data_IF_764238526953
#
_entry.id   IF_764238526953
#
_cell.length_a   1.000
_cell.length_b   1.000
_cell.length_c   1.000
_cell.angle_alpha   90.00
_cell.angle_beta   90.00
_cell.angle_gamma   90.00
#
_symmetry.space_group_name_H-M   'P 1'
#
loop_
_entity.id
_entity.type
_entity.pdbx_description
1 polymer ?
#
# COMPACT_ATOMS: atom_id res chain seq x y z
N UNK A 1 23.58 -15.71 -0.79
CA UNK A 1 23.07 -14.52 -0.54
C UNK A 1 23.00 -13.86 1.00
N UNK A 2 22.79 -13.05 1.28
CA UNK A 2 23.21 -12.19 2.39
C UNK A 2 21.48 -12.51 3.13
N UNK A 3 21.61 -13.41 4.10
CA UNK A 3 19.86 -13.36 4.76
C UNK A 3 19.64 -12.01 5.22
N UNK A 4 20.21 -10.84 5.35
CA UNK A 4 20.12 -9.57 5.80
C UNK A 4 19.80 -8.60 5.02
N UNK A 5 19.07 -7.47 4.61
CA UNK A 5 18.81 -6.01 3.69
C UNK A 5 20.22 -5.60 4.01
N UNK A 6 20.98 -5.40 3.14
CA UNK A 6 22.34 -4.32 3.18
C UNK A 6 22.47 -4.59 1.61
N UNK A 7 23.77 -3.30 1.22
CA UNK A 7 24.51 -2.91 0.38
C UNK A 7 24.00 -4.71 -0.77
N UNK A 8 24.55 -5.77 -0.54
CA UNK A 8 24.90 -6.41 -1.32
C UNK A 8 23.26 -7.10 -1.61
N UNK A 9 22.74 -6.83 -1.57
CA UNK A 9 21.23 -7.01 -1.47
C UNK A 9 20.72 -6.75 -2.85
N UNK A 10 21.26 -5.33 -2.91
CA UNK A 10 21.29 -4.61 -4.49
C UNK A 10 21.73 -5.49 -5.77
N UNK A 11 20.64 -5.78 -6.74
CA UNK A 11 21.63 -6.59 -7.81
C UNK A 11 22.96 -5.60 -8.60
N UNK A 12 23.94 -6.47 -9.01
CA UNK A 12 24.84 -6.34 -9.82
C UNK A 12 24.68 -5.12 -11.16
N UNK A 13 23.80 -5.17 -11.40
CA UNK A 13 23.11 -4.72 -12.79
C UNK A 13 22.05 -3.28 -12.31
N UNK A 14 22.10 -2.56 -11.53
CA UNK A 14 21.43 -1.84 -11.14
C UNK A 14 21.65 -0.56 -11.42
N UNK A 15 20.72 0.04 -12.34
CA UNK A 15 21.08 1.39 -13.13
C UNK A 15 19.75 2.02 -12.67
N UNK A 16 19.42 3.38 -12.03
CA UNK A 16 18.55 3.96 -11.67
C UNK A 16 18.63 5.34 -12.70
N UNK A 17 16.74 5.58 -13.24
CA UNK A 17 17.03 6.85 -14.13
C UNK A 17 15.75 7.77 -13.05
N UNK A 18 16.65 9.06 -12.71
CA UNK A 18 15.10 9.60 -11.63
C UNK A 18 14.85 10.95 -13.42
N UNK A 19 13.19 10.32 -13.61
CA UNK A 19 12.64 10.78 -14.72
C UNK A 19 12.49 12.65 -14.43
N UNK A 20 12.34 12.52 -13.21
CA UNK A 20 11.61 14.12 -12.46
C UNK A 20 12.81 14.95 -12.58
N UNK A 21 14.04 14.28 -12.86
CA UNK A 21 15.44 15.30 -12.48
C UNK A 21 16.47 15.54 -13.82
N UNK A 22 15.58 15.28 -14.61
CA UNK A 22 16.34 15.51 -16.66
C UNK A 22 16.69 14.34 -16.70
N UNK A 23 16.10 13.18 -16.59
CA UNK A 23 16.72 11.62 -16.88
C UNK A 23 18.22 11.16 -16.29
N UNK A 24 18.44 12.07 -15.25
CA UNK A 24 20.13 12.15 -14.52
C UNK A 24 20.08 10.25 -13.57
N UNK A 25 21.20 9.86 -14.06
CA UNK A 25 21.15 7.91 -14.16
C UNK A 25 22.27 8.11 -13.19
N UNK A 26 22.09 7.04 -12.34
CA UNK A 26 22.81 6.50 -11.00
C UNK A 26 23.23 4.78 -11.21
N UNK A 27 24.36 4.47 -10.85
CA UNK A 27 24.78 3.07 -10.86
C UNK A 27 24.80 2.70 -9.58
N UNK A 28 24.57 1.55 -9.43
CA UNK A 28 25.18 0.71 -7.53
C UNK A 28 26.22 1.42 -7.11
N UNK A 29 27.23 1.54 -7.84
CA UNK A 29 28.65 2.09 -6.97
C UNK A 29 27.78 3.83 -6.47
N UNK A 30 27.39 4.37 -7.13
CA UNK A 30 27.17 5.65 -7.05
C UNK A 30 25.92 5.46 -5.92
N UNK A 31 25.19 4.73 -5.83
CA UNK A 31 24.13 4.34 -4.55
C UNK A 31 24.63 3.74 -2.99
N UNK A 32 25.80 3.23 -3.40
CA UNK A 32 26.29 2.54 -2.22
C UNK A 32 27.38 3.43 -1.67
N UNK A 33 27.43 4.49 -2.57
CA UNK A 33 28.55 5.87 -1.87
C UNK A 33 27.26 6.60 -1.46
N UNK A 34 26.32 6.88 -1.48
CA UNK A 34 25.16 7.39 -0.72
C UNK A 34 24.37 6.88 0.62
N UNK A 35 24.64 5.52 0.02
CA UNK A 35 24.47 4.80 1.74
C UNK A 35 25.50 4.86 2.56
N UNK A 36 26.63 5.11 2.11
CA UNK A 36 27.49 5.63 2.83
C UNK A 36 27.52 6.63 3.74
N UNK A 37 27.25 7.62 2.48
CA UNK A 37 26.52 9.36 3.01
C UNK A 37 25.34 9.17 4.37
N UNK A 38 24.37 8.72 4.03
CA UNK A 38 23.44 8.77 4.92
C UNK A 38 23.67 7.76 6.04
N UNK A 39 24.34 6.35 6.23
CA UNK A 39 25.09 6.24 7.24
C UNK A 39 25.42 6.96 8.35
N UNK A 40 26.47 7.63 8.02
CA UNK A 40 26.81 8.86 8.12
C UNK A 40 26.20 9.58 9.26
N UNK A 41 25.39 10.08 8.20
CA UNK A 41 24.07 11.11 8.50
C UNK A 41 23.41 10.78 9.84
N UNK A 42 22.98 9.45 9.34
CA UNK A 42 22.08 9.25 10.75
C UNK A 42 23.03 8.50 12.40
N UNK A 43 24.34 7.95 11.81
CA UNK A 43 25.00 7.87 12.86
C UNK A 43 25.37 8.65 13.38
N UNK A 44 26.15 9.34 13.14
CA UNK A 44 26.62 10.70 13.56
C UNK A 44 25.91 12.50 13.51
N UNK A 45 25.24 12.65 12.83
CA UNK A 45 24.34 13.65 13.10
C UNK A 45 22.98 13.95 13.91
N UNK A 46 22.39 12.68 13.51
CA UNK A 46 21.07 11.98 13.99
C UNK A 46 21.29 11.31 15.41
N UNK A 47 22.34 11.02 15.37
CA UNK A 47 22.79 9.64 16.71
C UNK A 47 22.29 8.58 16.87
N UNK A 48 21.34 8.12 15.38
CA UNK A 48 20.61 6.76 15.40
C UNK A 48 21.47 5.58 16.07
N UNK A 49 20.91 5.36 17.11
CA UNK A 49 21.36 3.89 17.72
C UNK A 49 20.56 2.81 17.06
N UNK A 50 21.08 1.38 16.51
CA UNK A 50 20.48 0.46 16.85
C UNK A 50 19.38 -0.29 17.33
N UNK A 51 18.30 -1.21 16.74
CA UNK A 51 17.20 -0.85 17.33
C UNK A 51 16.01 0.35 17.13
N UNK A 52 16.65 1.62 17.19
CA UNK A 52 15.51 2.34 17.24
C UNK A 52 14.65 2.79 16.05
N UNK A 53 13.24 3.45 16.16
CA UNK A 53 12.64 3.38 15.48
C UNK A 53 13.09 4.16 14.66
N UNK A 54 12.75 4.41 12.77
CA UNK A 54 12.89 5.14 12.16
C UNK A 54 11.90 4.96 11.11
N UNK A 55 11.13 6.69 11.51
CA UNK A 55 9.71 6.82 10.01
C UNK A 55 10.60 7.45 9.04
N UNK A 56 10.52 6.96 7.71
CA UNK A 56 10.88 7.47 6.76
C UNK A 56 9.78 8.47 6.17
N UNK A 57 9.53 9.73 6.16
CA UNK A 57 8.34 10.30 5.71
C UNK A 57 8.50 11.55 3.90
N UNK A 58 9.39 10.80 3.90
CA UNK A 58 9.64 11.86 2.34
C UNK A 58 8.89 10.87 1.38
N UNK A 59 8.58 12.70 0.59
CA UNK A 59 7.69 12.55 -0.74
C UNK A 59 8.03 12.28 -1.92
N UNK A 60 9.30 12.76 -1.71
CA UNK A 60 10.04 12.74 -3.34
C UNK A 60 10.70 10.68 -3.14
N UNK A 61 10.54 10.61 -3.79
CA UNK A 61 10.71 9.27 -4.20
C UNK A 61 12.50 9.55 -5.48
N UNK A 62 13.80 8.99 -4.82
CA UNK A 62 14.76 9.51 -5.93
C UNK A 62 16.16 8.51 -5.08
N UNK A 63 17.42 8.41 -5.46
CA UNK A 63 18.57 7.32 -5.04
C UNK A 63 18.42 7.74 -3.84
N UNK A 64 18.74 9.05 -2.88
CA UNK A 64 18.18 9.25 -1.46
C UNK A 64 17.21 8.64 -0.87
N UNK A 65 16.04 8.02 -1.29
CA UNK A 65 15.21 7.35 -0.46
C UNK A 65 15.97 6.19 -0.61
N UNK A 66 15.75 5.55 -1.40
CA UNK A 66 16.33 4.21 -1.76
C UNK A 66 17.85 3.75 -0.61
N UNK A 67 18.70 5.19 -1.06
CA UNK A 67 20.01 5.03 0.13
C UNK A 67 19.57 5.38 1.60
N UNK A 68 19.08 6.04 2.20
CA UNK A 68 18.14 6.08 3.47
C UNK A 68 17.52 4.83 4.15
N UNK A 69 16.98 4.12 3.44
CA UNK A 69 16.30 2.63 3.37
C UNK A 69 17.20 1.68 3.57
N UNK A 70 18.57 1.64 2.59
CA UNK A 70 19.23 0.64 3.25
C UNK A 70 20.33 0.78 4.35
N UNK A 71 20.39 2.37 4.12
CA UNK A 71 21.19 2.74 5.95
C UNK A 71 20.74 2.20 6.69
N UNK A 72 19.55 3.00 7.07
CA UNK A 72 18.78 2.20 7.92
C UNK A 72 19.18 0.77 8.16
N UNK A 73 18.86 0.21 7.20
CA UNK A 73 18.87 -1.12 7.29
C UNK A 73 20.25 -1.70 8.12
N UNK A 74 21.11 -1.23 7.55
CA UNK A 74 22.52 -1.43 7.66
C UNK A 74 23.31 -1.09 9.25
N UNK A 75 22.20 -0.17 9.52
CA UNK A 75 22.43 0.26 10.92
C UNK A 75 21.44 -0.26 12.19
N UNK A 76 20.76 -1.56 11.63
CA UNK A 76 19.99 -2.56 12.03
C UNK A 76 19.03 -1.41 13.19
N UNK A 77 18.24 -0.17 12.63
CA UNK A 77 17.29 0.62 12.40
C UNK A 77 15.75 -0.41 12.75
N UNK A 78 14.79 0.21 13.12
CA UNK A 78 13.57 -0.17 12.84
C UNK A 78 12.70 0.58 11.64
N UNK A 79 12.19 0.52 10.42
CA UNK A 79 11.96 1.02 9.53
C UNK A 79 10.50 0.84 9.82
N UNK A 80 10.00 2.00 10.50
CA UNK A 80 8.00 2.17 10.65
C UNK A 80 7.37 2.67 9.04
N UNK A 81 6.76 1.35 8.60
CA UNK A 81 6.10 1.59 7.78
C UNK A 81 4.58 1.55 7.85
N UNK A 82 4.00 3.10 7.68
CA UNK A 82 2.88 3.74 8.00
C UNK A 82 2.41 4.41 6.87
N UNK A 83 1.15 4.83 6.32
CA UNK A 83 0.38 5.54 5.24
C UNK A 83 0.65 6.91 5.99
N UNK A 84 1.41 7.69 6.10
CA UNK A 84 1.13 9.15 6.70
C UNK A 84 0.00 10.13 5.59
N UNK A 85 -0.07 9.99 4.50
CA UNK A 85 -1.03 10.42 4.47
C UNK A 85 -2.53 10.51 4.29
N UNK A 86 -2.60 8.99 4.97
CA UNK A 86 -4.23 8.74 6.04
C UNK A 86 -4.13 9.17 7.22
N UNK A 87 -3.74 10.35 8.06
CA UNK A 87 -3.68 11.13 9.14
C UNK A 87 -4.92 11.01 9.69
N UNK A 88 -6.06 11.04 9.20
CA UNK A 88 -7.25 11.65 9.57
C UNK A 88 -7.99 10.03 10.48
N UNK A 89 -7.49 9.13 10.39
CA UNK A 89 -7.63 7.47 11.35
C UNK A 89 -6.29 7.33 11.93
N UNK A 90 -5.07 8.45 12.21
CA UNK A 90 -4.97 8.72 13.07
C UNK A 90 -5.10 9.73 14.27
N UNK A 91 -6.17 10.67 13.81
CA UNK A 91 -6.36 11.74 14.13
C UNK A 91 -6.76 11.24 15.97
N UNK A 92 -7.29 10.78 15.97
CA UNK A 92 -8.43 10.00 17.00
C UNK A 92 -7.65 9.12 18.00
N UNK A 93 -6.38 8.42 17.52
CA UNK A 93 -5.46 7.97 18.53
C UNK A 93 -4.75 8.80 19.18
N UNK A 94 -4.89 9.01 20.34
CA UNK A 94 -3.79 9.84 21.66
C UNK A 94 -3.17 9.07 21.61
N UNK A 95 -1.78 9.61 21.52
CA UNK A 95 -0.52 8.69 21.35
C UNK A 95 -0.14 8.22 23.04
N UNK A 96 -1.16 8.84 23.75
CA UNK A 96 -0.83 9.12 25.27
C UNK A 96 -1.87 8.25 26.22
N UNK A 97 -2.79 7.70 25.20
CA UNK A 97 -3.49 6.45 26.06
C UNK A 97 -2.72 5.40 26.25
N UNK A 98 -2.78 4.97 27.58
CA UNK A 98 -2.38 3.61 28.14
C UNK A 98 -2.90 2.53 27.41
N UNK A 99 -3.75 2.83 26.28
CA UNK A 99 -4.49 1.33 25.54
C UNK A 99 -3.68 1.34 24.59
N UNK A 100 -3.16 2.30 24.07
CA UNK A 100 -2.47 2.91 22.57
C UNK A 100 -0.86 2.24 23.16
N UNK A 101 -0.34 1.77 23.84
CA UNK A 101 1.20 1.42 24.13
C UNK A 101 1.64 0.20 22.83
N UNK A 102 1.21 0.31 22.12
CA UNK A 102 1.25 -0.80 20.88
C UNK A 102 2.03 -0.12 20.12
N UNK A 103 1.74 1.38 20.01
CA UNK A 103 2.61 2.32 18.94
C UNK A 103 4.07 2.78 19.71
N UNK A 104 5.09 1.98 19.92
CA UNK A 104 5.95 2.36 20.30
C UNK A 104 6.14 3.58 19.62
N UNK A 105 6.87 4.83 20.72
CA UNK A 105 7.17 5.84 20.04
C UNK A 105 8.30 6.08 19.09
N UNK A 106 8.16 6.96 17.77
CA UNK A 106 8.61 6.68 16.69
C UNK A 106 10.38 7.68 17.41
N UNK A 107 11.33 6.81 17.19
CA UNK A 107 12.56 7.40 17.91
C UNK A 107 13.07 8.73 16.69
N UNK A 108 13.12 8.21 15.38
CA UNK A 108 13.35 9.22 14.59
C UNK A 108 12.85 9.21 13.76
N UNK A 109 12.01 10.65 13.27
CA UNK A 109 11.66 10.72 11.61
C UNK A 109 11.73 11.99 11.35
N UNK A 110 12.43 11.45 10.01
CA UNK A 110 13.12 12.06 9.03
C UNK A 110 12.00 11.71 7.78
N UNK A 111 12.11 13.39 7.09
CA UNK A 111 11.58 14.02 6.32
C UNK A 111 12.21 14.73 5.03
N UNK A 112 11.16 14.91 4.35
CA UNK A 112 11.69 15.84 2.57
C UNK A 112 10.55 17.55 2.89
N UNK A 113 10.24 17.52 3.90
CA UNK A 113 8.53 18.88 4.17
C UNK A 113 10.06 20.36 4.22
N UNK A 114 9.17 21.18 3.75
CA UNK A 114 10.04 22.75 4.27
C UNK A 114 9.60 22.87 5.72
N UNK A 115 10.92 22.95 6.26
CA UNK A 115 10.77 22.70 8.03
C UNK A 115 9.67 23.87 7.91
N UNK A 116 9.10 24.94 7.82
CA UNK A 116 8.07 25.87 7.83
C UNK A 116 6.87 25.37 7.95
N UNK A 117 6.68 24.60 6.82
CA UNK A 117 5.13 23.56 7.15
C UNK A 117 5.07 22.64 8.36
N UNK A 118 6.16 22.30 9.22
CA UNK A 118 6.16 21.43 10.30
C UNK A 118 6.06 22.08 11.79
N UNK A 119 5.97 23.88 11.38
CA UNK A 119 5.88 24.98 12.28
C UNK A 119 4.63 25.46 12.40
N UNK A 120 3.97 25.73 11.18
CA UNK A 120 2.81 26.30 11.02
C UNK A 120 1.44 25.07 11.27
N UNK A 121 0.74 25.54 12.34
CA UNK A 121 -0.64 24.69 12.98
C UNK A 121 -2.07 24.69 11.54
N UNK A 122 -1.68 25.34 10.64
CA UNK A 122 -2.72 25.54 9.99
C UNK A 122 -2.92 24.81 8.37
N UNK A 123 -1.61 24.68 8.18
CA UNK A 123 -1.69 24.24 6.42
C UNK A 123 -2.16 22.31 6.55
N UNK A 124 -1.04 21.61 7.18
CA UNK A 124 -1.55 20.19 6.89
C UNK A 124 -1.12 19.53 8.18
N UNK A 125 -2.49 19.49 8.66
CA UNK A 125 -2.65 18.20 10.26
C UNK A 125 -1.97 17.16 10.02
N UNK A 126 -1.69 16.53 9.26
CA UNK A 126 -1.19 15.32 8.60
C UNK A 126 0.21 15.26 9.22
N UNK A 127 0.70 16.37 9.15
CA UNK A 127 2.80 16.34 9.34
C UNK A 127 3.14 16.78 11.02
N UNK A 128 2.15 17.51 11.34
CA UNK A 128 2.33 18.51 12.46
C UNK A 128 2.13 17.18 13.50
N UNK A 129 0.86 15.91 13.43
CA UNK A 129 0.85 14.55 14.33
C UNK A 129 2.26 14.04 14.46
N UNK A 130 3.43 13.54 13.78
CA UNK A 130 4.72 12.52 13.87
C UNK A 130 5.16 13.69 14.45
N UNK A 131 5.68 14.96 14.20
CA UNK A 131 6.84 16.14 14.93
C UNK A 131 6.24 15.69 16.59
N UNK A 132 4.92 15.89 16.74
CA UNK A 132 4.44 15.48 18.22
C UNK A 132 5.17 14.24 19.27
N UNK A 133 5.12 13.18 18.15
CA UNK A 133 5.39 11.88 18.52
C UNK A 133 6.93 11.21 18.26
N UNK A 134 7.68 12.04 17.63
CA UNK A 134 8.70 11.39 17.66
C UNK A 134 9.67 12.06 18.65
N UNK A 135 10.88 11.23 19.23
CA UNK A 135 11.45 11.70 20.16
C UNK A 135 12.80 12.93 19.64
N UNK A 136 12.82 12.87 18.28
CA UNK A 136 13.97 13.43 17.28
C UNK A 136 13.54 13.86 16.00
N UNK A 137 13.34 14.90 15.02
CA UNK A 137 12.80 15.11 14.38
C UNK A 137 13.62 15.71 13.16
N UNK A 138 13.67 15.32 11.94
CA UNK A 138 15.26 16.04 10.81
C UNK A 138 14.77 16.05 9.32
N UNK A 139 14.98 17.25 9.14
CA UNK A 139 14.59 17.54 7.94
C UNK A 139 15.79 17.08 6.83
N UNK A 140 15.47 15.92 5.38
CA UNK A 140 16.51 15.47 4.34
C UNK A 140 16.88 17.18 3.45
N UNK A 141 16.56 17.63 3.72
CA UNK A 141 17.02 19.25 3.08
C UNK A 141 17.88 20.11 3.86
N UNK A 142 18.16 19.72 5.17
CA UNK A 142 19.07 20.45 5.97
C UNK A 142 20.23 19.38 6.37
N UNK A 143 20.32 18.10 5.36
CA UNK A 143 21.29 17.45 5.51
C UNK A 143 22.53 17.58 4.18
N UNK A 144 23.35 18.10 4.96
CA UNK A 144 24.48 18.19 3.99
C UNK A 144 25.07 17.22 3.79
N UNK A 145 25.24 16.36 2.74
CA UNK A 145 25.91 15.68 2.00
C UNK A 145 27.50 16.00 1.80
N UNK A 146 27.59 16.00 3.16
CA UNK A 146 29.20 16.36 2.59
C UNK A 146 30.29 15.23 2.48
N UNK A 147 31.05 15.31 1.53
CA UNK A 147 32.48 14.96 0.95
C UNK A 147 33.03 14.19 2.31
N UNK A 148 32.30 12.86 2.88
CA UNK A 148 32.50 12.39 3.94
C UNK A 148 33.39 11.33 3.82
N UNK A 149 34.62 11.33 3.86
CA UNK A 149 36.49 10.23 3.23
C UNK A 149 35.63 9.00 3.71
N UNK A 150 35.77 8.55 2.86
CA UNK A 150 35.32 7.13 1.78
C UNK A 150 36.32 6.00 2.79
N UNK A 151 36.04 5.84 4.24
CA UNK A 151 36.76 4.87 4.60
C UNK A 151 35.63 3.92 5.32
N UNK A 152 35.20 3.21 4.46
CA UNK A 152 34.06 1.85 4.93
C UNK A 152 34.43 1.43 6.07
N UNK A 153 35.64 1.08 7.49
CA UNK A 153 36.13 1.31 8.26
C UNK A 153 35.21 1.76 8.82
N UNK A 154 34.99 2.44 9.05
CA UNK A 154 34.18 3.71 10.34
C UNK A 154 32.56 3.23 11.30
N UNK A 155 32.01 2.57 10.61
CA UNK A 155 30.75 2.13 10.73
C UNK A 155 30.55 0.44 10.59
N UNK A 156 30.80 -0.44 11.33
CA UNK A 156 31.23 -1.83 11.75
C UNK A 156 30.01 -2.45 12.12
N UNK A 157 28.46 -1.49 11.93
CA UNK A 157 27.43 -2.09 12.47
C UNK A 157 27.05 -3.30 11.28
N UNK A 158 26.73 -5.03 11.82
CA UNK A 158 26.54 -5.21 10.94
C UNK A 158 24.69 -5.80 11.35
N UNK A 159 24.25 -5.43 10.59
CA UNK A 159 22.61 -5.74 11.34
C UNK A 159 22.85 -7.46 11.68
N UNK A 160 21.84 -8.21 12.39
CA UNK A 160 21.75 -9.42 12.79
C UNK A 160 20.27 -10.28 11.75
N UNK A 161 20.34 -11.33 11.54
CA UNK A 161 18.85 -11.86 10.28
C UNK A 161 17.85 -11.48 11.34
N UNK A 162 18.13 -12.02 13.17
CA UNK A 162 16.99 -11.83 13.61
C UNK A 162 16.76 -10.64 14.19
N UNK A 163 17.52 -9.25 14.12
CA UNK A 163 16.90 -7.83 13.82
C UNK A 163 15.79 -7.80 13.41
N UNK A 164 14.89 -6.73 14.18
CA UNK A 164 13.75 -6.01 13.47
C UNK A 164 14.33 -4.79 12.58
N UNK A 165 13.34 -5.39 11.02
CA UNK A 165 13.68 -4.75 10.25
C UNK A 165 12.88 -3.69 9.85
N UNK A 166 11.38 -4.02 9.79
CA UNK A 166 9.85 -3.69 9.66
C UNK A 166 9.44 -3.92 10.77
N UNK A 167 8.70 -2.22 10.86
CA UNK A 167 7.39 -2.51 11.95
C UNK A 167 6.22 -2.22 11.04
N UNK A 168 5.38 -2.49 10.57
CA UNK A 168 3.87 -2.30 9.94
C UNK A 168 2.56 -2.58 10.68
N UNK A 169 2.05 -1.11 10.73
CA UNK A 169 0.69 -1.35 10.92
C UNK A 169 -0.46 -1.99 10.37
N UNK A 170 -1.19 -2.79 10.82
CA UNK A 170 -2.53 -3.21 10.49
C UNK A 170 -3.60 -1.88 10.97
N UNK A 171 -4.54 -2.33 9.80
CA UNK A 171 -5.75 -1.25 9.84
C UNK A 171 -6.73 -2.72 11.28
N UNK A 172 -6.48 -2.86 11.91
CA UNK A 172 -7.12 -3.76 12.86
C UNK A 172 -8.37 -3.71 12.91
N UNK A 173 -9.46 -4.52 13.03
CA UNK A 173 -10.62 -4.97 12.89
C UNK A 173 -11.07 -4.24 14.38
N UNK A 174 -10.15 -3.94 15.09
CA UNK A 174 -10.67 -3.85 16.58
C UNK A 174 -10.13 -2.31 16.60
N UNK A 175 -10.65 -1.01 17.24
CA UNK A 175 -10.25 0.08 17.03
C UNK A 175 -8.40 0.71 17.49
N UNK A 176 -7.68 -0.24 17.82
CA UNK A 176 -6.13 -0.50 18.00
C UNK A 176 -5.87 -1.49 16.81
N UNK A 177 -4.75 -0.56 16.48
CA UNK A 177 -4.06 -0.81 15.52
C UNK A 177 -2.68 -1.83 15.87
N UNK A 178 -2.66 -3.19 14.89
CA UNK A 178 -1.39 -3.72 15.56
C UNK A 178 -0.24 -3.70 15.15
N UNK A 179 0.59 -3.56 15.59
CA UNK A 179 2.11 -3.64 15.45
C UNK A 179 2.24 -4.90 15.01
N UNK A 180 2.77 -4.94 14.09
CA UNK A 180 3.23 -6.52 13.64
C UNK A 180 4.93 -6.07 12.86
N UNK A 181 6.22 -6.78 13.84
CA UNK A 181 7.67 -6.84 13.21
C UNK A 181 8.13 -8.03 12.57
N UNK A 182 8.70 -7.40 11.50
CA UNK A 182 9.10 -8.20 10.47
C UNK A 182 11.15 -8.12 10.87
N UNK A 183 11.73 -9.53 10.54
CA UNK A 183 13.22 -9.42 10.95
C UNK A 183 13.39 -9.32 9.13
N UNK A 184 15.07 -9.11 9.48
CA UNK A 184 15.69 -8.93 8.08
C UNK A 184 15.63 -10.36 7.31
N UNK A 185 15.75 -11.93 8.10
CA UNK A 185 15.70 -12.63 7.59
C UNK A 185 14.43 -12.46 7.07
N UNK A 186 13.04 -12.57 7.63
CA UNK A 186 12.08 -12.96 6.41
C UNK A 186 11.62 -11.88 5.59
N UNK A 187 12.20 -10.82 5.60
CA UNK A 187 12.19 -9.93 4.45
C UNK A 187 13.05 -9.92 3.52
N UNK A 188 14.00 -10.50 3.74
CA UNK A 188 15.18 -10.36 2.79
C UNK A 188 14.63 -12.08 2.26
N UNK A 189 14.20 -13.37 3.08
CA UNK A 189 13.78 -13.87 2.08
C UNK A 189 12.44 -14.21 0.68
N UNK A 190 11.43 -13.38 1.34
CA UNK A 190 9.90 -12.98 0.37
C UNK A 190 10.86 -11.92 -0.62
N UNK A 191 11.35 -10.94 -0.29
CA UNK A 191 11.93 -10.14 -1.20
C UNK A 191 12.61 -10.74 -2.04
N UNK A 192 13.39 -11.71 -1.99
CA UNK A 192 14.30 -12.76 -2.96
C UNK A 192 12.67 -13.38 -3.86
N UNK A 193 12.23 -14.17 -3.06
CA UNK A 193 11.21 -14.82 -3.86
C UNK A 193 10.69 -14.19 -4.68
N UNK A 194 9.96 -12.85 -4.47
CA UNK A 194 9.20 -12.23 -5.23
C UNK A 194 10.14 -11.44 -6.16
N UNK A 195 11.38 -11.42 -6.27
CA UNK A 195 12.45 -10.48 -7.23
C UNK A 195 12.46 -11.70 -8.46
N UNK A 196 12.00 -12.73 -8.65
CA UNK A 196 12.29 -13.46 -9.58
C UNK A 196 10.94 -13.90 -10.57
N UNK A 197 10.10 -12.85 -10.36
CA UNK A 197 8.57 -11.95 -11.29
C UNK A 197 9.36 -10.65 -12.11
N UNK A 198 10.41 -10.03 -11.71
CA UNK A 198 10.11 -8.60 -12.16
C UNK A 198 11.32 -8.78 -13.35
N UNK A 199 11.55 -7.93 -14.72
CA UNK A 199 12.14 -8.14 -15.93
C UNK A 199 12.46 -6.89 -16.66
N UNK A 200 12.88 -6.44 -17.25
CA UNK A 200 13.35 -4.93 -18.00
C UNK A 200 12.98 -3.90 -17.15
N UNK A 201 12.70 -2.81 -17.70
CA UNK A 201 12.52 -1.27 -16.87
C UNK A 201 11.55 -1.38 -15.79
N UNK A 202 11.66 -1.22 -14.96
CA UNK A 202 10.57 -0.96 -13.33
C UNK A 202 10.14 0.59 -13.21
N UNK A 203 9.49 0.77 -13.22
CA UNK A 203 8.72 2.19 -12.64
C UNK A 203 8.36 2.17 -11.01
N UNK A 204 9.25 3.04 -10.65
CA UNK A 204 8.56 2.76 -8.94
C UNK A 204 7.85 4.33 -9.03
N UNK A 205 6.78 4.37 -8.40
CA UNK A 205 5.89 5.25 -7.30
C UNK A 205 5.45 4.90 -6.46
N UNK A 206 5.47 3.79 -5.88
CA UNK A 206 5.52 3.78 -4.07
C UNK A 206 6.32 3.89 -3.55
N UNK A 207 5.44 4.86 -2.10
CA UNK A 207 6.66 4.73 -1.19
C UNK A 207 6.24 3.92 -0.06
N UNK A 208 7.18 3.58 0.70
CA UNK A 208 7.12 3.00 2.16
C UNK A 208 5.45 3.45 2.78
N UNK A 209 4.39 3.51 2.68
CA UNK A 209 3.55 3.50 3.22
C UNK A 209 2.60 2.29 3.48
N UNK A 210 3.26 1.18 2.93
CA UNK A 210 2.12 0.14 2.96
C UNK A 210 3.37 -0.79 2.99
N UNK A 211 3.48 -1.80 4.02
CA UNK A 211 4.15 -3.33 3.76
C UNK A 211 4.42 -3.97 2.73
N UNK A 212 3.57 -4.08 1.64
CA UNK A 212 3.07 -4.43 0.37
C UNK A 212 4.25 -3.72 -0.13
N UNK A 213 4.36 -2.33 -0.11
CA UNK A 213 5.11 -1.48 -0.77
C UNK A 213 7.14 -1.97 -0.62
N UNK A 214 6.99 -1.98 0.64
CA UNK A 214 8.61 -2.57 0.73
C UNK A 214 8.70 -4.30 0.19
N UNK A 215 7.59 -5.00 0.33
CA UNK A 215 8.08 -6.57 0.24
C UNK A 215 7.66 -7.18 -1.01
N UNK A 216 6.49 -6.30 -1.61
CA UNK A 216 6.65 -6.67 -3.33
C UNK A 216 7.03 -6.48 -4.52
N UNK A 217 7.42 -4.61 -3.76
CA UNK A 217 7.88 -3.71 -4.91
C UNK A 217 9.41 -3.69 -4.86
N UNK A 218 9.26 -2.85 -4.05
CA UNK A 218 10.91 -1.94 -3.65
C UNK A 218 11.94 -2.62 -3.69
N UNK A 219 11.85 -3.55 -2.33
CA UNK A 219 13.02 -4.38 -2.54
C UNK A 219 13.21 -5.57 -3.28
N UNK A 220 12.20 -6.34 -3.95
CA UNK A 220 12.16 -7.31 -4.77
C UNK A 220 12.84 -6.46 -6.10
N UNK A 221 12.12 -5.54 -6.47
CA UNK A 221 13.06 -4.92 -7.96
C UNK A 221 14.45 -4.47 -7.54
N UNK A 222 14.88 -3.87 -6.54
CA UNK A 222 15.99 -3.84 -6.13
C UNK A 222 16.98 -5.08 -5.96
N UNK A 223 16.65 -6.19 -5.69
CA UNK A 223 17.19 -7.40 -5.33
C UNK A 223 17.28 -8.06 -7.84
N UNK A 224 16.37 -7.86 -8.04
CA UNK A 224 15.87 -8.62 -8.99
C UNK A 224 17.46 -8.30 -10.51
N UNK A 225 17.71 -9.70 -10.38
CA UNK A 225 18.74 -9.48 -11.66
C UNK A 225 18.08 -9.27 -12.77
N UNK A 226 17.21 -9.30 -13.28
CA UNK A 226 16.57 -9.28 -14.24
C UNK A 226 15.83 -8.16 -15.04
N UNK A 227 15.54 -6.89 -13.61
CA UNK A 227 15.77 -5.29 -14.10
C UNK A 227 16.66 -4.68 -14.23
N UNK A 228 16.64 -4.20 -15.54
CA UNK A 228 17.28 -3.70 -16.27
C UNK A 228 17.67 -2.26 -16.06
N UNK A 229 16.88 -1.26 -15.70
CA UNK A 229 16.89 0.51 -15.21
C UNK A 229 15.41 0.08 -13.95
N UNK A 230 15.91 1.03 -13.21
CA UNK A 230 14.76 1.77 -12.45
C UNK A 230 14.13 2.89 -12.40
N UNK A 231 12.92 3.33 -13.11
CA UNK A 231 13.15 4.79 -13.26
C UNK A 231 12.16 5.13 -11.89
N UNK A 232 11.61 6.41 -11.91
CA UNK A 232 11.50 7.15 -10.64
C UNK A 232 10.38 8.45 -10.85
N UNK A 233 9.08 8.05 -10.46
CA UNK A 233 8.17 9.41 -10.81
C UNK A 233 7.55 9.38 -9.81
N UNK A 234 7.50 10.85 -9.02
CA UNK A 234 6.40 11.34 -8.24
C UNK A 234 4.85 11.17 -8.44
N UNK A 235 4.26 10.38 -8.87
CA UNK A 235 3.00 10.29 -9.15
C UNK A 235 1.96 9.90 -8.12
N UNK A 236 2.27 10.59 -6.80
CA UNK A 236 1.16 10.35 -5.63
C UNK A 236 0.38 11.31 -6.00
N UNK A 237 0.23 12.16 -6.89
CA UNK A 237 -0.87 13.08 -7.23
C UNK A 237 -1.73 12.49 -8.82
N UNK A 238 -2.74 12.17 -8.50
CA UNK A 238 -4.06 11.95 -9.84
C UNK A 238 -3.59 13.20 -10.90
N UNK A 239 -2.97 14.45 -10.76
CA UNK A 239 -2.77 14.92 -11.66
C UNK A 239 -1.68 14.83 -12.18
N UNK A 240 -0.54 14.08 -11.45
CA UNK A 240 1.07 13.71 -12.34
C UNK A 240 0.74 12.83 -13.36
N UNK A 241 -0.63 12.06 -13.29
CA UNK A 241 -0.66 10.91 -14.15
C UNK A 241 -0.34 11.15 -15.53
N UNK A 242 -0.84 12.36 -16.13
CA UNK A 242 -0.91 13.16 -17.29
C UNK A 242 0.62 13.06 -18.09
N UNK A 243 1.26 13.84 -17.15
CA UNK A 243 3.05 13.83 -17.37
C UNK A 243 3.97 12.61 -17.14
N UNK A 244 3.14 11.72 -16.05
CA UNK A 244 3.68 10.25 -16.33
C UNK A 244 3.65 9.67 -17.24
N UNK A 245 2.60 9.76 -17.89
CA UNK A 245 2.83 8.70 -19.48
C UNK A 245 3.40 9.54 -20.59
N UNK A 246 3.75 10.83 -20.51
CA UNK A 246 4.64 11.54 -21.15
C UNK A 246 6.02 11.20 -21.08
N UNK A 247 6.61 11.23 -19.89
CA UNK A 247 7.72 10.60 -19.41
C UNK A 247 8.08 9.56 -19.32
N UNK A 248 7.26 8.68 -19.38
CA UNK A 248 7.41 7.25 -20.27
C UNK A 248 7.31 6.47 -21.22
N UNK A 249 7.02 7.58 -22.21
CA UNK A 249 6.72 7.46 -23.59
C UNK A 249 8.12 6.78 -24.58
N UNK A 250 9.01 7.61 -24.04
CA UNK A 250 10.69 6.82 -24.71
C UNK A 250 10.74 5.81 -24.48
N UNK A 251 10.55 4.77 -23.34
CA UNK A 251 10.34 3.55 -22.74
C UNK A 251 9.41 2.81 -22.67
N UNK A 252 8.59 2.92 -23.45
CA UNK A 252 7.36 2.31 -23.87
C UNK A 252 7.43 0.72 -24.22
N UNK A 253 9.25 0.55 -25.04
CA UNK A 253 9.13 -0.83 -25.42
C UNK A 253 9.82 -1.45 -24.41
N UNK A 254 10.50 -0.67 -23.33
CA UNK A 254 11.11 -1.43 -22.23
C UNK A 254 10.68 -1.48 -20.84
N UNK A 255 9.43 -0.90 -20.90
CA UNK A 255 9.00 -0.58 -19.59
C UNK A 255 8.08 -2.26 -19.59
N UNK A 256 8.51 -3.04 -18.87
CA UNK A 256 8.27 -4.36 -17.75
C UNK A 256 7.43 -4.32 -16.69
N UNK A 257 7.48 -3.36 -16.03
CA UNK A 257 7.04 -3.67 -14.64
C UNK A 257 6.76 -2.00 -14.10
N UNK A 258 5.25 -1.80 -13.81
CA UNK A 258 4.78 -0.74 -12.88
C UNK A 258 3.87 -0.96 -12.01
N UNK A 259 3.26 -0.86 -10.76
CA UNK A 259 2.70 -0.47 -10.18
C UNK A 259 2.51 0.70 -9.22
N UNK A 260 0.97 0.85 -9.46
CA UNK A 260 0.08 1.32 -8.32
C UNK A 260 -0.38 1.52 -7.21
N UNK A 261 0.09 2.42 -6.05
CA UNK A 261 -0.82 1.88 -4.51
C UNK A 261 -1.89 1.96 -4.86
N UNK A 262 -3.15 2.10 -5.55
CA UNK A 262 -4.07 3.03 -5.63
C UNK A 262 -5.06 2.78 -7.42
N UNK A 263 -6.27 1.59 -6.98
CA UNK A 263 -6.58 0.84 -8.86
C UNK A 263 -7.19 2.31 -9.19
N UNK A 264 -7.67 3.80 -9.11
CA UNK A 264 -7.99 4.97 -9.22
C UNK A 264 -6.96 5.67 -10.66
N UNK A 265 -5.53 5.14 -9.89
CA UNK A 265 -4.47 5.63 -10.75
C UNK A 265 -4.40 5.04 -11.85
N UNK A 266 -4.82 3.64 -11.78
CA UNK A 266 -4.47 2.78 -13.08
C UNK A 266 -5.64 3.30 -13.88
N UNK A 267 -6.99 2.79 -13.92
CA UNK A 267 -7.68 4.06 -14.08
C UNK A 267 -7.14 4.73 -15.45
N UNK A 268 -7.29 6.38 -14.20
CA UNK A 268 -6.52 7.41 -15.61
C UNK A 268 -5.14 7.08 -15.92
N UNK A 269 -4.39 6.45 -15.42
CA UNK A 269 -3.32 5.96 -16.24
C UNK A 269 -3.89 5.39 -18.13
N UNK A 270 -4.92 4.73 -17.83
CA UNK A 270 -5.42 3.98 -18.99
C UNK A 270 -6.00 5.03 -19.90
N UNK A 271 -7.17 5.88 -19.33
CA UNK A 271 -7.19 7.38 -20.20
C UNK A 271 -6.65 8.12 -20.27
N UNK A 272 -5.35 8.26 -20.03
CA UNK A 272 -4.38 9.66 -20.69
C UNK A 272 -3.71 8.62 -21.67
N UNK A 273 -3.40 6.93 -21.55
CA UNK A 273 -2.66 6.11 -22.16
C UNK A 273 -3.48 6.30 -23.88
N UNK A 274 -4.78 6.04 -23.17
CA UNK A 274 -5.83 6.27 -24.90
C UNK A 274 -6.02 7.32 -25.39
N UNK A 275 -5.96 8.74 -24.72
CA UNK A 275 -6.02 10.14 -25.28
C UNK A 275 -4.60 10.31 -25.99
N UNK A 276 -3.25 10.24 -25.51
CA UNK A 276 -2.37 10.38 -25.84
C UNK A 276 -2.25 9.04 -27.17
N UNK A 277 -2.95 8.04 -27.16
CA UNK A 277 -2.64 6.86 -28.28
C UNK A 277 -1.46 6.07 -28.20
N UNK A 278 -0.92 5.96 -26.67
CA UNK A 278 0.18 5.50 -26.50
C UNK A 278 -0.32 4.02 -25.80
N UNK A 279 0.50 3.03 -26.24
CA UNK A 279 0.58 1.46 -25.73
C UNK A 279 1.97 1.36 -25.49
N UNK A 280 1.60 0.12 -24.25
CA UNK A 280 3.13 -0.39 -23.67
C UNK A 280 2.74 -2.02 -23.81
N UNK A 281 3.56 -2.24 -24.86
CA UNK A 281 3.40 -3.51 -24.78
C UNK A 281 3.83 -4.94 -24.41
N UNK A 282 4.96 -4.26 -23.55
CA UNK A 282 5.62 -5.14 -22.32
C UNK A 282 5.46 -5.11 -21.13
N UNK A 283 4.22 -3.95 -20.77
CA UNK A 283 4.11 -3.73 -19.65
C UNK A 283 3.53 -4.98 -18.93
N UNK A 284 3.53 -5.41 -17.71
CA UNK A 284 2.74 -5.65 -16.92
C UNK A 284 2.75 -5.05 -15.61
N UNK A 285 1.11 -4.70 -15.60
CA UNK A 285 0.78 -3.77 -14.78
C UNK A 285 0.40 -4.65 -13.22
N UNK A 286 0.37 -4.37 -11.79
CA UNK A 286 0.29 -5.19 -10.60
C UNK A 286 -0.32 -3.46 -10.12
N UNK A 287 -1.54 -4.62 -9.20
CA UNK A 287 -2.66 -3.60 -8.76
C UNK A 287 -2.06 -4.65 -7.02
N UNK A 288 -2.41 -3.85 -6.38
CA UNK A 288 -2.37 -4.52 -4.75
C UNK A 288 -4.21 -4.66 -4.44
N UNK A 289 -4.78 -4.40 -5.10
CA UNK A 289 -6.52 -4.73 -5.08
C UNK A 289 -6.72 -5.81 -5.80
N UNK A 290 -8.53 -5.56 -6.11
CA UNK A 290 -8.89 -6.02 -7.21
C UNK A 290 -8.70 -5.50 -8.45
N UNK A 291 -8.57 -6.28 -9.76
CA UNK A 291 -8.44 -5.85 -11.25
C UNK A 291 -10.15 -4.79 -11.75
N UNK A 292 -10.32 -4.25 -12.62
CA UNK A 292 -11.01 -3.14 -12.60
C UNK A 292 -11.40 -3.71 -13.60
N UNK A 293 -12.68 -3.42 -14.15
CA UNK A 293 -13.24 -4.00 -15.38
C UNK A 293 -12.43 -3.39 -16.50
N UNK A 294 -12.58 -1.81 -16.62
CA UNK A 294 -11.26 -1.02 -17.12
C UNK A 294 -10.34 -1.57 -17.88
N UNK A 295 -9.47 -1.91 -16.80
CA UNK A 295 -8.21 -2.63 -16.85
C UNK A 295 -8.05 -3.53 -17.65
N UNK A 296 -9.16 -4.61 -17.35
CA UNK A 296 -9.16 -5.78 -18.48
C UNK A 296 -9.87 -5.34 -19.77
N UNK A 297 -10.67 -4.84 -19.65
CA UNK A 297 -10.55 -4.16 -21.10
C UNK A 297 -9.20 -3.36 -21.80
N UNK A 298 -8.43 -2.72 -21.47
CA UNK A 298 -7.33 -2.23 -21.62
C UNK A 298 -6.38 -3.30 -21.96
N UNK A 299 -6.05 -4.98 -21.30
CA UNK A 299 -5.40 -5.81 -21.74
C UNK A 299 -5.97 -6.55 -22.93
N UNK A 300 -7.42 -6.64 -23.17
CA UNK A 300 -7.96 -6.78 -24.57
C UNK A 300 -8.09 -6.10 -25.34
N UNK A 301 -7.66 -5.02 -25.30
CA UNK A 301 -7.30 -3.44 -26.37
C UNK A 301 -5.63 -3.42 -26.86
N UNK A 302 -5.03 -4.45 -25.75
CA UNK A 302 -3.55 -4.57 -26.16
C UNK A 302 -2.91 -2.87 -25.87
N UNK A 303 -3.77 -1.90 -24.35
CA UNK A 303 -3.02 -0.70 -24.00
C UNK A 303 -1.39 -1.24 -23.22
N UNK A 304 -1.66 -2.66 -22.33
CA UNK A 304 -0.76 -3.64 -22.02
C UNK A 304 -1.06 -4.96 -22.01
N UNK A 305 0.44 -4.94 -21.73
CA UNK A 305 0.34 -6.64 -21.58
C UNK A 305 -0.49 -7.38 -20.67
N UNK A 306 -0.30 -7.55 -19.54
CA UNK A 306 -1.10 -7.96 -18.82
C UNK A 306 -1.46 -7.14 -17.47
N UNK A 307 -2.31 -7.25 -16.91
CA UNK A 307 -2.72 -7.31 -15.47
C UNK A 307 -2.66 -7.71 -13.74
N UNK A 308 -1.55 -8.01 -13.02
CA UNK A 308 -1.62 -9.06 -11.98
C UNK A 308 -2.10 -7.99 -10.53
N UNK A 309 -3.47 -8.53 -10.14
CA UNK A 309 -4.15 -8.34 -8.71
C UNK A 309 -2.86 -9.48 -7.94
N UNK A 310 -2.44 -8.94 -6.73
CA UNK A 310 -1.79 -9.12 -5.64
C UNK A 310 -2.64 -9.10 -4.05
N UNK A 311 -2.61 -10.42 -3.79
CA UNK A 311 -3.71 -10.24 -2.53
C UNK A 311 -2.66 -11.35 -1.27
N UNK A 312 -2.43 -10.50 -0.47
CA UNK A 312 -1.81 -10.35 0.76
C UNK A 312 -2.04 -9.91 2.42
N UNK A 313 -1.77 -10.14 3.56
CA UNK A 313 -1.49 -9.63 4.32
C UNK A 313 -0.65 -8.58 4.89
N UNK A 314 -0.27 -7.70 6.33
CA UNK A 314 0.58 -7.58 6.50
C UNK A 314 1.53 -7.75 7.48
N UNK A 315 0.64 -9.34 7.78
CA UNK A 315 1.09 -10.58 8.72
C UNK A 315 2.08 -11.31 7.89
N UNK A 316 2.07 -10.98 6.41
CA UNK A 316 2.87 -12.05 5.40
C UNK A 316 3.53 -11.69 4.88
N UNK A 317 3.62 -10.12 4.36
CA UNK A 317 4.13 -9.24 3.96
C UNK A 317 4.38 -9.35 2.18
N UNK A 318 3.37 -10.43 2.31
CA UNK A 318 3.86 -10.56 0.53
C UNK A 318 2.94 -10.95 -0.18
N UNK A 319 2.40 -11.78 -2.01
CA UNK A 319 1.99 -12.50 -2.32
C UNK A 319 1.26 -13.82 -2.07
N UNK A 320 0.03 -14.01 -0.92
CA UNK A 320 -0.33 -14.90 -0.61
C UNK A 320 -1.09 -15.92 -2.00
N UNK A 321 -2.09 -14.73 -2.96
CA UNK A 321 -2.03 -15.11 -4.22
C UNK A 321 -2.45 -14.06 -4.90
N UNK A 322 -2.64 -14.64 -6.12
CA UNK A 322 -2.18 -13.63 -7.54
C UNK A 322 -3.49 -14.16 -8.42
N UNK A 323 -4.17 -13.07 -8.88
CA UNK A 323 -5.17 -13.12 -10.06
C UNK A 323 -4.54 -12.20 -11.18
N UNK A 324 -4.25 -12.84 -12.48
CA UNK A 324 -3.78 -11.86 -13.40
C UNK A 324 -4.49 -12.22 -14.75
N UNK A 325 -5.13 -11.09 -15.14
CA UNK A 325 -5.99 -11.12 -16.26
C UNK A 325 -4.27 -10.88 -17.53
N UNK A 326 -4.90 -11.42 -18.85
CA UNK A 326 -3.18 -11.61 -19.67
C UNK A 326 -4.55 -11.62 -21.19
N UNK A 327 -3.42 -11.04 -22.21
CA UNK A 327 -4.29 -11.34 -23.69
C UNK A 327 -4.95 -12.16 -24.23
N UNK A 328 -4.85 -13.34 -23.56
CA UNK A 328 -5.27 -14.48 -24.19
C UNK A 328 -6.47 -14.92 -22.78
N UNK A 329 -6.35 -14.47 -21.74
CA UNK A 329 -7.34 -14.93 -20.83
C UNK A 329 -7.50 -13.40 -20.29
N UNK A 330 -7.78 -12.45 -20.92
CA UNK A 330 -8.49 -11.14 -20.61
C UNK A 330 -9.53 -11.21 -19.37
N UNK A 331 -10.61 -11.98 -20.07
CA UNK A 331 -12.29 -11.68 -18.65
C UNK A 331 -11.95 -13.08 -17.78
N UNK A 332 -11.41 -12.53 -16.68
CA UNK A 332 -11.13 -13.11 -15.46
C UNK A 332 -12.07 -12.78 -14.90
N UNK A 333 -12.85 -13.66 -13.91
CA UNK A 333 -13.49 -13.27 -12.31
C UNK A 333 -12.26 -12.63 -11.60
N UNK A 334 -12.71 -11.27 -11.17
CA UNK A 334 -11.59 -10.93 -9.84
C UNK A 334 -11.22 -11.69 -8.87
N UNK A 335 -12.54 -12.25 -8.64
CA UNK A 335 -12.30 -13.41 -7.02
C UNK A 335 -11.78 -14.58 -7.00
N UNK A 336 -10.76 -14.91 -8.33
CA UNK A 336 -10.16 -16.33 -8.06
C UNK A 336 -9.34 -15.86 -8.39
N UNK A 337 -8.00 -16.96 -6.78
CA UNK A 337 -6.92 -16.43 -7.14
C UNK A 337 -5.83 -17.77 -7.32
N UNK A 338 -4.65 -18.02 -8.08
CA UNK A 338 -4.00 -18.81 -7.49
C UNK A 338 -2.97 -18.55 -6.28
N UNK A 339 -2.23 -19.35 -5.82
CA UNK A 339 -0.96 -19.40 -4.80
C UNK A 339 0.28 -18.99 -6.06
N UNK A 340 0.91 -18.21 -6.17
CA UNK A 340 2.09 -17.97 -6.53
C UNK A 340 3.21 -18.65 -6.79
N UNK A 341 3.56 -19.27 -5.52
CA UNK A 341 4.61 -20.45 -5.25
C UNK A 341 4.76 -20.93 -3.87
N UNK A 342 5.60 -22.01 -3.86
CA UNK A 342 5.58 -22.49 -2.50
C UNK A 342 5.82 -21.79 -1.31
N UNK A 343 6.57 -20.39 -1.18
CA UNK A 343 6.86 -19.79 0.22
C UNK A 343 6.09 -19.78 1.19
N UNK A 344 5.05 -19.92 1.15
CA UNK A 344 3.84 -20.04 1.96
C UNK A 344 2.75 -21.21 1.76
N UNK A 345 2.54 -21.80 3.00
CA UNK A 345 1.29 -22.67 2.79
C UNK A 345 0.29 -22.49 3.59
N UNK A 346 -0.59 -22.75 2.48
CA UNK A 346 -2.05 -21.34 2.73
C UNK A 346 -3.44 -23.01 3.19
N UNK A 347 -3.87 -23.30 4.56
CA UNK A 347 -4.97 -23.96 4.68
C UNK A 347 -6.14 -23.20 5.06
N UNK A 348 -7.56 -23.91 4.66
CA UNK A 348 -8.67 -23.41 4.92
C UNK A 348 -9.04 -24.36 6.09
N UNK A 349 -10.20 -23.54 6.70
CA UNK A 349 -10.75 -24.19 7.71
C UNK A 349 -12.16 -24.43 7.21
N UNK A 350 -13.06 -25.48 7.92
CA UNK A 350 -14.66 -25.78 7.48
C UNK A 350 -14.86 -24.82 6.99
N UNK A 351 -14.93 -23.21 7.67
CA UNK A 351 -15.53 -22.19 7.75
C UNK A 351 -15.31 -21.45 6.23
N UNK A 352 -13.69 -21.73 5.91
CA UNK A 352 -13.50 -21.11 4.80
C UNK A 352 -12.12 -20.03 4.85
N UNK A 353 -11.62 -19.84 6.54
CA UNK A 353 -11.12 -19.04 6.98
C UNK A 353 -9.26 -19.32 6.47
N UNK A 354 -8.64 -18.63 6.44
CA UNK A 354 -7.20 -19.34 5.74
C UNK A 354 -6.26 -18.92 7.29
N UNK A 355 -5.40 -19.84 6.99
CA UNK A 355 -4.38 -19.90 7.96
C UNK A 355 -2.81 -20.18 7.35
N UNK A 356 -2.26 -19.10 7.26
CA UNK A 356 -0.79 -18.86 6.20
C UNK A 356 0.51 -19.73 7.31
N UNK A 357 1.04 -20.47 6.47
CA UNK A 357 2.12 -21.02 7.33
C UNK A 357 3.24 -20.71 6.69
N UNK A 358 4.09 -19.97 7.54
CA UNK A 358 5.65 -19.71 6.53
C UNK A 358 6.78 -21.00 6.67
N UNK A 359 7.22 -22.14 6.11
CA UNK A 359 7.82 -22.98 6.76
C UNK A 359 8.89 -22.69 7.12
N UNK A 360 10.01 -21.52 6.41
CA UNK A 360 11.33 -21.01 6.70
C UNK A 360 10.87 -20.65 8.37
N UNK A 361 10.02 -20.34 8.81
CA UNK A 361 10.01 -20.00 10.00
C UNK A 361 9.43 -20.95 11.18
N UNK A 362 8.35 -21.63 10.60
CA UNK A 362 7.41 -22.55 11.51
C UNK A 362 6.42 -21.47 11.80
N UNK A 363 6.22 -20.46 11.53
CA UNK A 363 5.31 -19.02 11.68
C UNK A 363 3.79 -19.63 10.95
N UNK A 364 2.86 -20.30 12.18
CA UNK A 364 1.62 -19.93 11.35
C UNK A 364 0.45 -18.28 12.32
N UNK A 365 0.30 -18.05 10.92
CA UNK A 365 -0.29 -16.34 10.67
C UNK A 365 -2.01 -17.09 10.49
N UNK A 366 -2.93 -16.50 11.39
CA UNK A 366 -4.67 -16.79 10.83
C UNK A 366 -5.05 -15.11 10.41
N UNK A 367 -5.90 -15.31 9.42
CA UNK A 367 -6.35 -13.64 8.93
C UNK A 367 -7.60 -14.22 9.40
N UNK A 368 -8.10 -12.62 9.52
CA UNK A 368 -9.22 -12.92 8.93
C UNK A 368 -10.18 -12.58 7.57
N UNK A 369 -9.50 -13.28 6.37
CA UNK A 369 -10.09 -13.46 5.40
C UNK A 369 -10.69 -14.97 5.21
N UNK A 370 -11.64 -15.14 4.49
CA UNK A 370 -12.73 -16.16 4.02
C UNK A 370 -12.66 -16.20 2.40
N UNK A 371 -12.10 -17.85 2.12
CA UNK A 371 -11.91 -18.67 1.04
C UNK A 371 -13.13 -19.71 0.79
N UNK A 372 -13.63 -19.57 -0.90
CA UNK A 372 -13.66 -20.76 -0.71
C UNK A 372 -12.38 -21.55 -2.00
N UNK A 373 -12.92 -22.97 -1.72
CA UNK A 373 -11.62 -23.83 -3.07
C UNK A 373 -12.34 -23.81 -3.94
N UNK A 374 -12.14 -23.60 -5.17
CA UNK A 374 -12.91 -24.43 -6.78
C UNK A 374 -11.77 -24.54 -7.30
N UNK A 375 -11.82 -26.22 -7.47
CA UNK A 375 -10.29 -26.76 -7.74
C UNK A 375 -8.67 -26.26 -7.59
N UNK A 376 -8.43 -26.03 -8.25
CA UNK A 376 -6.80 -24.88 -8.07
C UNK A 376 -7.01 -23.58 -7.16
N UNK A 377 -8.24 -22.97 -7.60
CA UNK A 377 -8.14 -21.52 -7.38
C UNK A 377 -9.32 -21.19 -5.81
N UNK A 378 -8.47 -20.28 -5.36
CA UNK A 378 -9.44 -19.45 -4.36
C UNK A 378 -10.10 -18.68 -4.44
N UNK A 379 -11.35 -18.87 -3.82
CA UNK A 379 -12.25 -17.67 -4.43
C UNK A 379 -12.80 -16.91 -2.98
N UNK A 380 -12.14 -15.50 -3.51
CA UNK A 380 -12.12 -15.18 -2.16
C UNK A 380 -13.70 -13.97 -1.73
N UNK A 381 -14.45 -14.76 -0.62
CA UNK A 381 -15.61 -14.37 0.10
C UNK A 381 -15.42 -12.66 0.52
N UNK A 382 -14.57 -12.37 1.13
CA UNK A 382 -14.08 -11.31 1.81
C UNK A 382 -13.41 -11.22 3.55
N UNK A 383 -13.66 -10.67 4.66
CA UNK A 383 -13.43 -10.59 5.65
C UNK A 383 -15.10 -9.99 6.40
N UNK A 384 -14.39 -11.18 7.64
CA UNK A 384 -15.81 -10.79 8.90
C UNK A 384 -15.89 -9.37 9.13
N UNK A 385 -15.16 -8.84 9.23
CA UNK A 385 -15.31 -7.36 9.26
C UNK A 385 -14.69 -6.10 9.07
N UNK A 386 -14.65 -6.45 7.53
CA UNK A 386 -14.03 -5.90 6.34
C UNK A 386 -14.64 -5.66 5.14
N UNK A 387 -14.50 -4.94 4.21
CA UNK A 387 -15.31 -4.65 2.86
C UNK A 387 -14.75 -3.81 2.34
N UNK A 388 -13.88 -4.17 1.12
CA UNK A 388 -13.31 -2.97 0.22
C UNK A 388 -14.39 -2.51 -1.27
N UNK A 389 -14.04 -1.18 -0.82
CA UNK A 389 -15.32 -0.24 -2.09
C UNK A 389 -14.03 0.43 -2.77
N UNK A 390 -14.03 0.46 -4.06
CA UNK A 390 -12.80 1.56 -5.05
C UNK A 390 -11.59 1.54 -3.96
N UNK A 391 -11.18 0.09 -3.39
CA UNK A 391 -9.71 -0.15 -3.19
C UNK A 391 -10.03 0.44 -1.75
N UNK A 392 -10.74 1.19 -1.16
CA UNK A 392 -10.47 1.45 0.21
C UNK A 392 -11.60 0.38 1.59
N UNK A 393 -10.83 -0.10 2.36
CA UNK A 393 -10.87 -0.74 3.60
C UNK A 393 -12.19 0.10 4.07
N UNK A 394 -13.31 -0.67 4.27
CA UNK A 394 -15.02 -0.39 5.03
C UNK A 394 -14.47 -1.13 6.07
N UNK A 395 -14.10 -0.70 7.76
CA UNK A 395 -14.98 -1.73 8.43
C UNK A 395 -16.09 -1.78 9.09
N UNK A 396 -16.68 -2.99 9.36
CA UNK A 396 -18.22 -3.26 9.62
C UNK A 396 -18.26 -2.37 10.84
N UNK A 397 -17.35 -2.32 11.63
CA UNK A 397 -18.02 -1.35 13.22
C UNK A 397 -18.07 0.05 12.76
N UNK A 398 -17.38 0.67 11.68
CA UNK A 398 -17.56 2.16 11.47
C UNK A 398 -18.75 2.58 10.73
N UNK A 399 -19.17 1.42 10.08
CA UNK A 399 -20.65 1.48 9.32
C UNK A 399 -21.85 1.39 10.22
N UNK A 400 -21.60 0.52 11.57
CA UNK A 400 -22.39 0.25 12.61
C UNK A 400 -22.47 1.23 13.08
N UNK A 401 -21.28 2.19 13.78
CA UNK A 401 -21.79 3.09 13.95
C UNK A 401 -22.01 4.62 13.72
N UNK A 402 -22.13 4.69 12.42
CA UNK A 402 -22.59 5.30 11.71
C UNK A 402 -23.86 5.65 11.13
N UNK A 403 -24.36 3.90 11.24
CA UNK A 403 -25.88 3.41 11.60
C UNK A 403 -26.78 3.73 12.77
N UNK A 404 -26.07 3.44 14.10
CA UNK A 404 -26.19 4.19 14.96
C UNK A 404 -26.24 5.64 15.51
N UNK A 405 -25.70 6.51 14.64
CA UNK A 405 -25.21 7.90 14.63
C UNK A 405 -26.68 8.40 14.21
N UNK A 406 -27.08 7.94 12.76
CA UNK A 406 -28.34 8.05 11.81
C UNK A 406 -29.53 7.13 11.87
N UNK A 407 -30.03 7.48 12.76
CA UNK A 407 -31.18 6.85 13.23
C UNK A 407 -32.16 6.28 12.13
N UNK A 408 -32.47 7.49 11.10
CA UNK A 408 -33.13 7.40 10.04
C UNK A 408 -33.00 6.97 8.59
N UNK A 409 -31.41 6.78 9.02
CA UNK A 409 -30.79 6.12 7.69
C UNK A 409 -30.24 4.84 8.05
N UNK A 410 -30.04 3.86 6.51
CA UNK A 410 -29.33 2.51 6.72
C UNK A 410 -27.79 2.61 6.16
N UNK A 411 -26.93 2.85 6.33
CA UNK A 411 -25.97 2.61 5.15
C UNK A 411 -25.81 0.91 4.51
N UNK A 412 -26.43 0.65 3.33
CA UNK A 412 -25.90 -0.90 2.44
C UNK A 412 -25.00 -0.87 1.90
N UNK A 413 -24.37 -2.23 2.04
CA UNK A 413 -23.28 -2.34 1.78
C UNK A 413 -23.42 -3.31 1.05
N UNK A 414 -22.91 -2.83 -0.77
CA UNK A 414 -23.45 -4.16 -1.74
C UNK A 414 -21.66 -4.22 -2.41
N UNK A 415 -21.12 -5.34 -1.85
CA UNK A 415 -20.16 -6.20 -1.87
C UNK A 415 -20.01 -6.73 -3.35
N UNK A 416 -20.62 -6.96 -4.05
CA UNK A 416 -20.57 -7.81 -5.28
C UNK A 416 -20.33 -6.39 -6.16
N UNK A 417 -21.33 -4.91 -5.79
CA UNK A 417 -21.18 -4.21 -6.90
C UNK A 417 -20.02 -2.87 -6.33
N UNK A 418 -19.51 -3.47 -5.54
CA UNK A 418 -18.32 -2.69 -5.22
C UNK A 418 -19.23 -1.45 -4.71
N UNK A 419 -20.13 -0.68 -3.88
CA UNK A 419 -20.39 0.77 -3.34
C UNK A 419 -21.29 0.40 -2.03
N UNK A 420 -21.70 1.59 -1.83
CA UNK A 420 -22.06 1.56 -0.68
C UNK A 420 -24.11 2.65 -1.25
N UNK A 421 -24.52 1.91 -0.82
CA UNK A 421 -26.20 2.72 -0.52
C UNK A 421 -26.37 3.24 0.17
N UNK A 422 -27.59 4.11 0.38
CA UNK A 422 -28.08 5.12 1.43
C UNK A 422 -29.83 4.85 1.56
N UNK A 423 -29.95 3.63 2.71
CA UNK A 423 -31.23 3.57 2.80
C UNK A 423 -31.81 5.06 3.79
N UNK A 424 -33.01 5.69 2.97
CA UNK A 424 -33.82 6.83 4.23
C UNK A 424 -35.08 6.38 4.39
N UNK A 425 -35.05 6.21 5.79
CA UNK A 425 -36.72 5.27 6.37
C UNK A 425 -37.34 7.06 6.53
N UNK A 426 -38.97 6.81 6.13
CA UNK A 426 -39.92 7.89 5.55
C UNK A 426 -39.64 9.16 6.14
N UNK A 427 -39.98 10.30 6.01
CA UNK A 427 -39.89 11.74 6.28
C UNK A 427 -38.79 12.99 6.18
N UNK A 428 -37.69 12.17 5.48
CA UNK A 428 -36.75 13.33 5.57
C UNK A 428 -37.45 14.07 4.53
N UNK A 429 -36.34 15.03 4.64
CA UNK A 429 -36.19 16.58 3.28
C UNK A 429 -35.19 16.01 2.23
N UNK A 430 -34.83 16.23 1.08
CA UNK A 430 -33.71 15.88 0.27
C UNK A 430 -32.76 16.93 0.96
N UNK A 431 -32.59 17.83 1.66
CA UNK A 431 -31.95 18.82 2.20
C UNK A 431 -31.38 17.96 2.93
N UNK A 432 -31.95 17.48 3.96
CA UNK A 432 -31.45 16.69 5.41
C UNK A 432 -30.38 15.32 4.49
N UNK A 433 -31.14 14.68 3.75
CA UNK A 433 -30.79 13.24 2.79
C UNK A 433 -29.27 14.00 2.13
N UNK A 434 -29.12 15.09 1.63
CA UNK A 434 -27.79 15.27 1.33
C UNK A 434 -26.76 15.48 2.33
N UNK A 435 -27.13 16.04 3.06
CA UNK A 435 -26.34 16.74 4.75
C UNK A 435 -25.98 15.29 5.16
N UNK A 436 -26.53 14.25 5.54
CA UNK A 436 -26.28 13.14 5.60
C UNK A 436 -25.34 12.61 5.00
N UNK A 437 -25.64 12.23 3.60
CA UNK A 437 -24.92 11.55 2.64
C UNK A 437 -23.84 12.32 2.55
N UNK A 438 -23.23 13.39 2.83
CA UNK A 438 -22.12 14.19 2.36
C UNK A 438 -21.72 13.76 3.94
N UNK A 439 -21.61 14.32 5.01
CA UNK A 439 -21.62 13.12 5.91
C UNK A 439 -20.81 12.44 6.24
N UNK A 440 -21.49 11.15 5.69
CA UNK A 440 -21.07 9.66 5.73
C UNK A 440 -19.90 9.97 4.82
N UNK A 441 -19.92 10.32 3.28
CA UNK A 441 -18.81 10.08 2.60
C UNK A 441 -17.61 10.65 3.28
N UNK A 442 -18.28 11.99 4.03
CA UNK A 442 -16.56 12.79 4.47
C UNK A 442 -15.70 11.71 5.32
N UNK A 443 -16.25 10.36 5.53
CA UNK A 443 -15.71 9.88 6.60
C UNK A 443 -14.93 8.52 5.32
N UNK A 444 -14.84 8.81 4.02
CA UNK A 444 -14.42 7.53 3.55
C UNK A 444 -13.69 8.86 2.30
N UNK A 445 -12.97 8.29 1.83
CA UNK A 445 -11.55 9.21 1.46
C UNK A 445 -12.00 8.86 -0.25
N UNK A 446 -12.78 8.27 -0.39
CA UNK A 446 -12.85 7.59 -2.24
C UNK A 446 -14.06 6.87 -2.12
N UNK A 447 -15.29 6.71 -1.84
CA UNK A 447 -16.26 6.08 -1.36
C UNK A 447 -17.25 6.72 -1.61
N UNK A 448 -18.05 6.80 -2.97
CA UNK A 448 -19.15 7.65 -2.58
C UNK A 448 -20.70 6.93 -2.50
N UNK A 449 -21.98 7.49 -1.93
CA UNK A 449 -22.92 6.63 -1.54
C UNK A 449 -23.35 6.53 -3.24
N UNK A 450 -23.97 5.29 -3.63
CA UNK A 450 -23.93 5.53 -5.06
C UNK A 450 -25.39 5.26 -5.84
N UNK A 451 -26.30 4.79 -4.82
CA UNK A 451 -27.98 5.30 -4.57
C UNK A 451 -28.04 5.38 -3.31
N UNK A 452 -29.05 6.80 -3.39
CA UNK A 452 -30.00 6.82 -2.27
C UNK A 452 -31.28 6.96 -2.31
N UNK A 453 -32.31 5.86 -1.54
CA UNK A 453 -33.57 5.48 -1.60
C UNK A 453 -34.37 6.20 -0.49
N UNK A 454 -35.50 6.61 -0.33
CA UNK A 454 -36.70 6.51 0.57
C UNK A 454 -37.66 5.82 0.31
N UNK A 455 -37.16 4.61 1.78
CA UNK A 455 -38.05 3.38 1.67
C UNK A 455 -38.92 2.99 2.83
N UNK A 456 -39.64 2.81 3.10
CA UNK A 456 -40.72 2.35 4.20
C UNK A 456 -40.06 1.50 4.98
N UNK A 457 -39.61 1.33 5.89
CA UNK A 457 -38.99 0.68 7.35
C UNK A 457 -40.07 -0.83 6.84
N UNK A 458 -40.52 -0.90 7.76
CA UNK A 458 -41.58 -2.25 7.34
C UNK A 458 -41.49 -3.16 6.70
N UNK A 459 -41.01 -2.93 5.33
CA UNK A 459 -41.07 -3.47 4.01
C UNK A 459 -39.59 -4.08 4.16
N UNK A 460 -38.58 -4.03 4.97
CA UNK A 460 -37.29 -4.52 5.04
C UNK A 460 -37.15 -5.39 6.12
N UNK A 461 -37.90 -5.37 7.21
CA UNK A 461 -37.27 -5.96 8.39
C UNK A 461 -38.69 -7.65 8.75
N UNK A 462 -38.01 -8.34 9.14
CA UNK A 462 -38.51 -9.65 9.66
C UNK A 462 -37.85 -9.98 11.02
N UNK A 463 -39.70 -9.36 11.83
CA UNK A 463 -39.50 -9.12 12.85
C UNK A 463 -39.13 -8.27 13.16
N UNK A 464 -37.35 -7.84 14.59
CA UNK A 464 -36.74 -7.10 14.53
C UNK A 464 -35.60 -6.99 13.90
N UNK A 465 -35.61 -7.68 13.07
CA UNK A 465 -34.01 -7.91 12.08
C UNK A 465 -34.00 -7.06 11.16
N UNK A 466 -33.41 -6.53 10.57
CA UNK A 466 -33.04 -5.72 8.76
C UNK A 466 -32.91 -6.48 8.64
N UNK A 467 -33.57 -7.09 7.29
CA UNK A 467 -33.16 -8.26 6.24
C UNK A 467 -32.06 -7.26 5.53
N UNK A 468 -30.87 -7.26 5.28
CA UNK A 468 -29.59 -6.68 4.67
C UNK A 468 -29.70 -7.01 3.11
N UNK A 469 -29.80 -8.60 2.78
CA UNK A 469 -30.21 -9.31 1.31
C UNK A 469 -31.04 -8.55 0.68
N UNK A 470 -32.54 -8.38 1.15
CA UNK A 470 -33.48 -7.71 0.13
C UNK A 470 -33.19 -6.14 0.34
N UNK A 471 -32.72 -5.62 0.84
CA UNK A 471 -32.25 -3.95 0.92
C UNK A 471 -31.62 -4.04 -0.15
N UNK A 472 -29.97 -5.33 -0.37
CA UNK A 472 -29.32 -4.90 -1.57
C UNK A 472 -29.84 -5.61 -2.54
N UNK A 473 -30.66 -6.27 -2.61
CA UNK A 473 -31.38 -7.05 -3.98
C UNK A 473 -32.57 -5.58 -4.52
N UNK A 474 -33.04 -4.99 -3.72
CA UNK A 474 -33.39 -3.73 -3.87
C UNK A 474 -32.68 -2.58 -4.75
N UNK A 475 -31.66 -2.40 -3.94
CA UNK A 475 -30.96 -1.24 -4.58
C UNK A 475 -29.99 -1.43 -5.97
N UNK A 476 -30.26 -3.30 -6.28
CA UNK A 476 -29.53 -3.69 -7.35
C UNK A 476 -31.02 -3.45 -8.56
N UNK A 477 -31.86 -3.93 -7.82
CA UNK A 477 -32.82 -4.12 -9.15
C UNK A 477 -33.59 -2.39 -9.63
N UNK A 478 -33.33 -1.58 -8.90
CA UNK A 478 -34.28 -0.36 -8.82
C UNK A 478 -33.23 0.50 -9.42
N UNK A 479 -33.60 0.91 -10.77
CA UNK A 479 -33.07 2.28 -11.45
C UNK A 479 -33.56 3.51 -10.57
N UNK A 480 -33.14 4.28 -9.49
CA UNK A 480 -32.75 5.58 -8.88
C UNK A 480 -32.20 6.36 -9.40
#
# INVERSE_FOLDING_TARGET
>A
MSNTITRDFISDNFIFTDICSNNQTYNKKELIERINCWKYVLRYNYSAQPQESILIGMQKLGIDYFAIIIAAAELSLKIVVVDYNRTDKFKNIEYNDPKTKLLSPIDIFLHDFPTDILTTNQVYSKYVFFKAHSKRTYSTLDAVLIDVPFEDSVISIQPNTTDILFRVTSSGTTDVPKVIEHTHEFISAISLENSKRYKGTALHVNNLNHGASASVTLLPLLASKNVTNHLFYDAADPESISGLVDALTPYKYELGYLSFPYPFLIDKFIEESRTKNVTWPNLDLITLSYILENAKHAVRDRIFNSITSIFGSNETLGPLFINTASRDNWNIDSRYYLIPNDFYKITLSDEGKITVTVPVYNKQVETNDYFDRDGEYFVHKGRSDMFRINGESINLSTVNDLNKQYTNTYIVIDTLNHCLYLACWEEMSMEHIHAVSVEIESKFERIKITKVAQLTKSNFYYGIKLDNELLREYFRTYNV
#
